data_IF_279094409341
#
_entry.id   IF_279094409341
#
_cell.length_a   1.000
_cell.length_b   1.000
_cell.length_c   1.000
_cell.angle_alpha   90.00
_cell.angle_beta   90.00
_cell.angle_gamma   90.00
#
_symmetry.space_group_name_H-M   'P 1'
#
loop_
_entity.id
_entity.type
_entity.pdbx_description
1 polymer ?
#
# COMPACT_ATOMS: atom_id res chain seq x y z
N UNK A 1 -11.83 -4.34 9.30
CA UNK A 1 -11.94 -3.01 7.95
C UNK A 1 -11.10 -2.07 8.15
N UNK A 2 -9.72 -1.73 7.43
CA UNK A 2 -9.16 -1.22 7.41
C UNK A 2 -8.89 0.34 6.55
N UNK A 3 -10.27 0.35 6.28
CA UNK A 3 -11.07 1.15 5.26
C UNK A 3 -10.92 2.79 5.81
N UNK A 4 -10.32 3.85 5.81
CA UNK A 4 -10.46 5.06 6.50
C UNK A 4 -10.69 6.68 5.35
N UNK A 5 -11.81 7.02 5.14
CA UNK A 5 -11.93 7.99 4.36
C UNK A 5 -11.69 9.41 4.61
N UNK A 6 -11.12 9.44 5.85
CA UNK A 6 -10.34 10.92 6.09
C UNK A 6 -8.97 11.52 5.47
N UNK A 7 -9.28 12.80 4.97
CA UNK A 7 -8.82 13.28 4.24
C UNK A 7 -7.19 13.20 5.21
N UNK A 8 -5.72 12.54 4.36
CA UNK A 8 -4.57 12.76 4.45
C UNK A 8 -3.88 14.30 5.11
N UNK A 9 -3.75 14.46 6.41
CA UNK A 9 -4.08 15.72 6.46
C UNK A 9 -2.31 16.18 7.08
N UNK A 10 -1.21 15.66 7.20
CA UNK A 10 0.34 15.86 7.48
C UNK A 10 0.78 15.24 6.38
N UNK A 11 1.09 15.86 5.36
CA UNK A 11 1.88 15.75 4.28
C UNK A 11 3.13 16.06 4.00
N UNK A 12 4.53 15.41 4.49
CA UNK A 12 5.60 15.77 3.98
C UNK A 12 5.29 15.43 2.58
N UNK A 13 6.22 15.97 1.78
CA UNK A 13 6.58 15.91 0.39
C UNK A 13 6.58 14.54 -0.16
N UNK A 14 6.41 13.85 -1.51
CA UNK A 14 5.96 12.65 -1.74
C UNK A 14 7.54 12.29 -1.90
N UNK A 15 8.15 11.36 -1.40
CA UNK A 15 9.85 11.06 -2.11
C UNK A 15 9.93 10.85 -3.57
N UNK A 16 8.93 10.19 -4.22
CA UNK A 16 8.46 9.79 -5.30
C UNK A 16 7.06 10.08 -5.89
N UNK A 17 7.47 10.80 -7.29
CA UNK A 17 6.37 11.07 -7.83
C UNK A 17 6.32 10.56 -9.50
N UNK A 18 5.67 9.98 -9.72
CA UNK A 18 5.56 9.90 -11.39
C UNK A 18 4.33 10.03 -12.17
N UNK A 19 4.20 10.19 -13.32
CA UNK A 19 2.86 10.35 -14.26
C UNK A 19 2.54 10.09 -15.36
N UNK A 20 2.21 9.11 -15.95
CA UNK A 20 2.25 8.07 -16.60
C UNK A 20 1.58 7.19 -17.42
N UNK A 21 1.21 6.78 -18.85
CA UNK A 21 0.54 5.64 -19.13
C UNK A 21 0.92 4.75 -18.71
N UNK A 22 0.49 3.57 -17.66
CA UNK A 22 0.74 2.29 -17.09
C UNK A 22 0.73 0.92 -18.39
N UNK A 23 1.19 0.13 -18.28
CA UNK A 23 2.03 -0.79 -19.40
C UNK A 23 2.47 -1.96 -18.38
N UNK A 24 2.48 -3.25 -19.13
CA UNK A 24 2.13 -4.89 -18.55
C UNK A 24 3.52 -4.56 -17.73
N UNK A 25 4.80 -3.80 -18.10
CA UNK A 25 5.75 -3.59 -17.12
C UNK A 25 5.86 -2.77 -15.77
N UNK A 26 4.53 -1.91 -15.90
CA UNK A 26 5.24 -0.58 -14.85
C UNK A 26 4.74 -1.56 -13.29
N UNK A 27 4.21 -2.27 -13.33
CA UNK A 27 3.91 -2.53 -11.53
C UNK A 27 5.40 -3.33 -11.35
N UNK A 28 6.27 -3.74 -11.97
CA UNK A 28 7.26 -4.46 -11.64
C UNK A 28 8.24 -3.03 -11.27
N UNK A 29 8.11 -2.25 -12.42
CA UNK A 29 8.94 -1.21 -12.25
C UNK A 29 9.33 -0.11 -10.97
N UNK A 30 7.54 0.20 -10.91
CA UNK A 30 7.26 0.60 -9.37
C UNK A 30 7.86 -0.03 -8.04
N UNK A 31 7.12 -1.71 -8.38
CA UNK A 31 8.23 -2.36 -7.45
C UNK A 31 9.19 -1.88 -6.75
N UNK A 32 9.78 -2.01 -8.05
CA UNK A 32 11.98 -1.86 -7.70
C UNK A 32 11.84 -0.52 -7.30
N UNK A 33 11.38 0.45 -7.28
CA UNK A 33 11.54 2.01 -7.26
C UNK A 33 10.87 1.55 -5.70
N UNK A 34 9.69 1.44 -4.93
CA UNK A 34 9.12 0.84 -3.89
C UNK A 34 10.01 0.60 -2.96
N UNK A 35 10.51 -0.62 -3.32
CA UNK A 35 11.63 -1.53 -2.54
C UNK A 35 12.88 -0.75 -2.33
N UNK A 36 13.47 0.07 -3.40
CA UNK A 36 15.00 0.94 -3.05
C UNK A 36 14.40 1.54 -1.85
N UNK A 37 13.64 2.41 -1.99
CA UNK A 37 13.11 3.45 -0.74
C UNK A 37 13.11 2.68 0.49
N UNK A 38 12.03 1.78 0.51
CA UNK A 38 12.18 1.02 1.58
C UNK A 38 13.26 0.56 2.48
N UNK A 39 13.77 0.07 1.91
CA UNK A 39 15.14 -0.71 1.83
C UNK A 39 16.12 0.74 2.42
N UNK A 40 16.24 1.92 1.71
CA UNK A 40 16.97 3.02 2.49
C UNK A 40 16.42 3.26 3.66
N UNK A 41 14.98 3.22 4.05
CA UNK A 41 14.68 3.91 5.05
C UNK A 41 14.78 2.18 6.06
N UNK A 42 15.10 1.07 5.73
CA UNK A 42 15.29 0.42 6.91
C UNK A 42 13.79 -0.39 6.99
N UNK A 43 12.72 -0.29 6.20
CA UNK A 43 11.72 -0.52 6.14
C UNK A 43 11.22 -2.16 5.54
N UNK A 44 12.14 -2.69 5.54
CA UNK A 44 12.53 -4.21 5.05
C UNK A 44 10.48 -5.15 5.40
N UNK A 45 11.00 -5.30 6.57
CA UNK A 45 9.70 -6.14 7.02
C UNK A 45 8.40 -5.55 6.45
N UNK A 46 8.08 -4.29 5.80
CA UNK A 46 6.66 -4.53 5.20
C UNK A 46 6.95 -4.26 3.54
N UNK A 47 8.03 -4.48 3.11
CA UNK A 47 8.29 -4.50 1.63
C UNK A 47 7.21 -5.61 0.87
N UNK A 48 7.17 -6.61 1.64
CA UNK A 48 6.38 -7.60 0.67
C UNK A 48 4.69 -7.39 0.51
N UNK A 49 4.58 -6.89 1.74
CA UNK A 49 3.06 -6.34 1.78
C UNK A 49 2.72 -4.84 0.80
N UNK A 50 3.50 -4.12 1.06
CA UNK A 50 3.75 -2.75 0.46
C UNK A 50 3.46 -3.30 -1.61
N UNK A 51 4.73 -4.10 -1.57
CA UNK A 51 4.69 -4.27 -2.76
C UNK A 51 3.10 -5.10 -3.79
N UNK A 52 2.74 -6.08 -2.86
CA UNK A 52 1.79 -6.56 -3.58
C UNK A 52 0.50 -5.82 -3.51
N UNK A 53 0.26 -4.71 -2.49
CA UNK A 53 -0.84 -3.89 -2.58
C UNK A 53 -0.52 -2.85 -3.62
N UNK A 54 0.56 -2.50 -4.04
CA UNK A 54 0.92 -1.40 -5.10
C UNK A 54 0.55 -2.15 -6.46
N UNK A 55 1.01 -3.74 -6.25
CA UNK A 55 1.06 -4.09 -7.76
C UNK A 55 -0.87 -4.41 -7.96
N UNK A 56 -1.43 -4.70 -6.72
CA UNK A 56 -3.39 -4.57 -7.19
C UNK A 56 -3.85 -3.42 -7.69
N UNK A 57 -2.65 -2.01 -6.99
CA UNK A 57 -3.70 -0.82 -7.27
C UNK A 57 -3.19 -0.50 -9.13
N UNK A 58 -2.05 -0.96 -9.11
CA UNK A 58 -1.88 -0.61 -11.06
C UNK A 58 -2.54 -1.42 -11.61
N UNK A 59 -3.07 -3.11 -11.40
CA UNK A 59 -3.59 -3.68 -12.08
C UNK A 59 -4.98 -3.27 -12.29
N UNK A 60 -5.40 -2.33 -10.92
CA UNK A 60 -6.81 -1.73 -10.99
C UNK A 60 -6.53 -0.97 -12.23
N UNK A 61 -5.91 0.15 -11.87
CA UNK A 61 -5.39 0.80 -12.89
C UNK A 61 -5.54 0.36 -14.57
N UNK A 62 -4.63 -0.58 -14.66
CA UNK A 62 -4.52 -1.04 -16.59
C UNK A 62 -5.94 -1.52 -16.71
N UNK A 63 -7.00 -2.49 -15.68
CA UNK A 63 -8.09 -2.45 -16.32
C UNK A 63 -9.56 -1.82 -16.09
N UNK A 64 -9.37 -0.65 -15.21
CA UNK A 64 -10.32 0.27 -15.37
C UNK A 64 -10.22 1.44 -15.19
N UNK A 65 -9.07 1.90 -16.15
CA UNK A 65 -8.75 3.42 -16.32
C UNK A 65 -8.79 3.82 -17.77
N UNK A 66 -9.40 4.47 -18.23
CA UNK A 66 -9.67 5.06 -19.71
C UNK A 66 -7.94 5.21 -19.78
N UNK A 67 -7.23 5.03 -21.14
CA UNK A 67 -5.99 5.44 -21.44
C UNK A 67 -4.80 5.43 -20.22
N UNK A 68 -5.30 4.30 -19.53
CA UNK A 68 -4.26 3.63 -18.01
C UNK A 68 -3.60 4.97 -17.15
N UNK A 69 -3.53 6.21 -17.59
CA UNK A 69 -2.62 7.13 -16.82
C UNK A 69 -2.99 7.29 -15.56
N UNK A 70 -2.25 7.53 -15.24
CA UNK A 70 -2.36 7.80 -13.28
C UNK A 70 -1.10 8.35 -12.56
N UNK A 71 -1.26 9.03 -11.50
CA UNK A 71 -0.14 9.56 -10.65
C UNK A 71 -0.05 8.02 -9.69
N UNK A 72 1.32 8.28 -9.40
CA UNK A 72 1.73 7.55 -8.50
C UNK A 72 2.77 8.10 -7.55
N UNK A 73 2.50 8.10 -5.93
CA UNK A 73 3.40 8.77 -5.40
C UNK A 73 3.56 7.77 -3.81
N UNK A 74 4.75 7.68 -3.45
CA UNK A 74 5.58 7.07 -2.19
C UNK A 74 5.90 7.97 -1.53
N UNK A 75 5.35 7.65 0.45
CA UNK A 75 6.02 9.05 1.20
C UNK A 75 6.01 7.72 1.94
N UNK A 76 7.01 8.66 2.70
CA UNK A 76 7.69 7.90 4.22
C UNK A 76 6.52 8.14 5.44
N UNK A 77 5.68 7.62 5.98
CA UNK A 77 5.29 8.34 7.25
C UNK A 77 6.34 8.94 8.74
N UNK A 78 5.51 9.83 8.83
CA UNK A 78 6.07 10.69 10.27
C UNK A 78 6.78 9.40 11.18
N UNK A 79 8.15 9.98 11.54
CA UNK A 79 8.65 9.25 12.48
C UNK A 79 8.91 7.92 12.28
N UNK A 80 9.12 7.65 10.83
CA UNK A 80 9.95 6.77 10.23
C UNK A 80 8.89 5.44 11.00
N UNK A 81 8.25 5.68 11.06
CA UNK A 81 7.00 3.81 11.31
C UNK A 81 6.22 3.14 10.56
N UNK A 82 6.39 3.71 8.79
CA UNK A 82 6.11 3.05 7.70
C UNK A 82 6.25 3.76 6.28
N UNK A 83 4.85 3.41 5.43
CA UNK A 83 4.77 3.77 4.16
C UNK A 83 3.68 4.37 3.57
N UNK A 84 3.44 5.05 3.10
CA UNK A 84 2.34 5.40 1.88
C UNK A 84 2.09 5.46 0.69
N UNK A 85 1.28 4.80 0.14
CA UNK A 85 1.60 4.57 -1.64
C UNK A 85 0.15 5.60 -2.25
N UNK A 86 -0.16 6.24 -3.08
CA UNK A 86 -1.07 6.52 -3.30
C UNK A 86 -0.82 6.68 -5.01
N UNK A 87 -1.96 6.30 -5.74
CA UNK A 87 -2.22 6.12 -6.69
C UNK A 87 -3.72 6.92 -7.26
N UNK A 88 -3.21 8.14 -7.97
CA UNK A 88 -4.39 8.78 -8.44
C UNK A 88 -4.54 9.08 -10.12
N UNK A 89 -6.35 8.64 -10.07
CA UNK A 89 -6.27 8.72 -11.79
C UNK A 89 -7.77 9.23 -11.69
N UNK A 90 -7.96 9.79 -13.51
CA UNK A 90 -8.83 10.46 -13.89
C UNK A 90 -10.13 9.96 -13.96
N UNK A 91 -10.73 8.42 -13.57
CA UNK A 91 -11.49 7.40 -13.58
C UNK A 91 -12.34 8.45 -12.22
N UNK A 92 -13.72 8.85 -12.20
CA UNK A 92 -14.38 9.04 -11.25
C UNK A 92 -15.16 7.66 -10.58
N UNK A 93 -14.80 6.72 -11.01
CA UNK A 93 -15.47 5.08 -10.90
C UNK A 93 -14.70 4.63 -9.31
N UNK A 94 -15.33 4.50 -8.39
CA UNK A 94 -15.02 4.09 -6.65
C UNK A 94 -14.89 2.99 -7.09
N UNK A 95 -13.93 2.21 -6.72
CA UNK A 95 -13.12 0.77 -6.77
C UNK A 95 -14.28 -0.28 -5.63
N UNK A 96 -15.37 -0.84 -5.52
CA UNK A 96 -16.31 -1.35 -5.25
C UNK A 96 -15.53 -2.68 -4.50
N UNK A 97 -15.31 -2.71 -3.37
CA UNK A 97 -14.80 -4.21 -2.43
C UNK A 97 -15.81 -5.10 -2.86
N UNK A 98 -15.74 -5.74 -3.57
CA UNK A 98 -16.96 -6.89 -3.80
C UNK A 98 -16.37 -8.09 -3.28
N UNK A 99 -16.88 -8.90 -2.34
CA UNK A 99 -17.00 -10.16 -2.12
C UNK A 99 -17.28 -11.08 -2.70
N UNK A 100 -16.44 -11.04 -3.81
CA UNK A 100 -16.91 -12.67 -5.12
C UNK A 100 -16.43 -13.74 -4.60
N UNK A 101 -17.27 -14.85 -4.86
CA UNK A 101 -17.19 -15.89 -5.02
C UNK A 101 -15.55 -16.38 -5.95
N UNK A 102 -15.14 -17.56 -5.83
CA UNK A 102 -13.93 -18.11 -6.23
C UNK A 102 -13.60 -18.21 -7.41
N UNK A 103 -14.40 -17.81 -8.19
CA UNK A 103 -13.99 -17.59 -9.71
C UNK A 103 -14.05 -15.99 -10.65
N UNK A 104 -15.02 -14.97 -9.70
CA UNK A 104 -14.62 -13.41 -10.28
C UNK A 104 -13.39 -12.90 -10.01
N UNK A 105 -12.91 -12.31 -10.73
CA UNK A 105 -11.18 -11.50 -10.68
C UNK A 105 -11.37 -10.26 -10.64
N UNK A 106 -12.52 -9.88 -10.90
CA UNK A 106 -13.06 -8.41 -10.90
C UNK A 106 -12.92 -7.76 -9.41
N UNK A 107 -13.08 -8.44 -8.48
CA UNK A 107 -13.12 -7.90 -6.97
C UNK A 107 -12.26 -8.12 -5.84
N UNK A 108 -10.60 -8.98 -6.20
CA UNK A 108 -10.33 -9.33 -5.72
C UNK A 108 -8.58 -8.54 -5.08
N UNK A 109 -8.71 -7.66 -6.16
CA UNK A 109 -7.47 -6.64 -5.57
C UNK A 109 -7.69 -5.83 -4.36
N UNK A 110 -8.77 -5.19 -4.06
CA UNK A 110 -8.90 -4.43 -3.07
C UNK A 110 -9.11 -5.67 -1.50
N UNK A 111 -9.76 -6.52 -1.69
CA UNK A 111 -9.76 -7.63 -1.17
C UNK A 111 -8.25 -8.10 -0.12
N UNK A 112 -7.38 -7.63 -1.19
CA UNK A 112 -5.78 -7.92 -0.86
C UNK A 112 -5.36 -7.09 -0.49
N UNK A 113 -5.22 -5.62 -0.82
CA UNK A 113 -4.83 -4.74 -0.42
C UNK A 113 -5.30 -4.85 0.67
N UNK A 114 -6.85 -4.39 1.12
CA UNK A 114 -7.54 -4.92 2.91
C UNK A 114 -6.75 -5.44 3.66
N UNK A 115 -6.43 -7.08 3.10
CA UNK A 115 -5.71 -8.38 4.02
C UNK A 115 -4.33 -7.98 4.31
N UNK A 116 -3.98 -7.42 3.35
CA UNK A 116 -2.11 -6.86 3.31
C UNK A 116 -1.74 -5.63 4.29
N UNK A 117 -2.47 -4.34 4.30
CA UNK A 117 -2.00 -3.45 4.51
C UNK A 117 -2.53 -2.82 5.99
N UNK A 118 -2.41 -1.84 6.74
CA UNK A 118 -3.19 -1.48 8.03
C UNK A 118 -3.81 -0.65 7.73
N UNK A 119 -3.97 0.17 7.19
CA UNK A 119 -4.87 0.94 6.70
C UNK A 119 -4.76 1.03 5.01
N UNK A 120 -6.00 1.79 4.22
CA UNK A 120 -6.35 1.75 2.81
C UNK A 120 -7.45 2.78 2.60
N UNK A 121 -7.64 3.33 1.49
CA UNK A 121 -8.98 4.26 1.25
C UNK A 121 -8.80 4.75 -0.12
N UNK A 122 -10.30 5.66 -0.52
CA UNK A 122 -10.41 6.03 -1.25
C UNK A 122 -10.35 7.53 -1.38
N UNK A 123 -9.87 8.38 -2.12
CA UNK A 123 -10.38 9.80 -1.73
C UNK A 123 -10.90 10.16 -3.08
N UNK A 124 -12.16 10.73 -3.45
CA UNK A 124 -13.20 11.16 -4.77
C UNK A 124 -12.17 12.91 -4.49
N UNK A 125 -11.86 13.19 -6.15
CA UNK A 125 -11.76 14.67 -5.98
C UNK A 125 -13.14 15.44 -5.90
N UNK A 126 -12.75 16.29 -5.02
CA UNK A 126 -14.37 17.30 -5.08
C UNK A 126 -14.79 17.76 -6.72
N UNK A 127 -14.09 17.66 -7.35
CA UNK A 127 -14.81 18.48 -8.95
C UNK A 127 -15.35 16.74 -9.64
N UNK A 128 -14.68 15.71 -8.55
CA UNK A 128 -15.93 14.55 -9.69
C UNK A 128 -14.83 13.94 -10.91
N UNK A 129 -13.70 14.62 -11.24
CA UNK A 129 -12.96 14.26 -12.09
C UNK A 129 -11.63 13.24 -12.01
N UNK A 130 -11.87 12.37 -10.80
CA UNK A 130 -11.07 11.01 -10.19
C UNK A 130 -11.28 10.90 -9.30
N UNK A 131 -9.77 10.05 -8.69
CA UNK A 131 -10.28 9.44 -7.52
C UNK A 131 -7.98 9.36 -6.90
N UNK A 132 -7.75 9.14 -6.04
CA UNK A 132 -6.98 8.79 -5.41
C UNK A 132 -7.02 7.45 -4.69
N UNK A 133 -6.50 6.25 -4.81
CA UNK A 133 -7.11 5.31 -4.11
C UNK A 133 -5.16 5.34 -3.26
N UNK A 134 -5.35 4.50 -2.19
CA UNK A 134 -3.81 4.59 -1.46
C UNK A 134 -4.52 3.90 -0.05
N UNK A 135 -2.42 3.00 0.40
CA UNK A 135 -3.12 2.18 1.57
C UNK A 135 -1.37 2.74 2.29
N UNK A 136 -1.61 2.43 3.72
CA UNK A 136 -0.19 2.14 4.37
C UNK A 136 -0.14 1.06 4.82
N UNK A 137 1.37 1.05 4.87
CA UNK A 137 2.10 -0.12 5.53
C UNK A 137 3.00 0.00 6.77
N UNK A 138 2.71 0.16 8.20
CA UNK A 138 3.02 0.14 9.63
C UNK A 138 4.60 -0.95 9.83
N UNK A 139 5.59 -0.23 10.03
CA UNK A 139 6.80 -1.33 10.06
C UNK A 139 6.02 -1.42 11.71
N UNK A 140 5.90 -2.92 12.14
CA UNK A 140 5.63 -3.15 13.67
C UNK A 140 6.48 -2.26 14.15
N UNK A 141 6.54 -1.58 14.83
CA UNK A 141 7.68 -1.06 16.75
C UNK A 141 8.22 -2.43 16.76
N UNK A 142 9.51 -2.64 16.92
CA UNK A 142 10.33 -3.57 16.95
C UNK A 142 10.16 -3.56 18.46
N UNK A 143 9.04 -4.68 19.01
CA UNK A 143 8.78 -5.19 20.01
C UNK A 143 10.26 -5.99 20.47
N UNK A 144 11.11 -5.21 20.81
CA UNK A 144 12.22 -6.17 21.26
C UNK A 144 11.64 -6.69 22.76
N UNK A 145 11.10 -7.78 22.52
CA UNK A 145 10.71 -8.74 23.12
C UNK A 145 11.80 -9.63 24.28
N UNK A 146 11.91 -8.44 25.31
CA UNK A 146 12.75 -8.83 25.76
C UNK A 146 13.10 -10.46 26.58
N UNK A 147 13.30 -11.37 25.95
CA UNK A 147 13.39 -12.85 25.96
C UNK A 147 14.44 -12.76 27.27
N UNK A 148 13.71 -12.95 28.17
CA UNK A 148 14.16 -13.24 29.48
C UNK A 148 14.59 -14.83 29.57
N UNK A 149 16.19 -15.30 29.10
CA UNK A 149 16.70 -16.46 28.92
C UNK A 149 15.98 -17.36 30.19
N UNK A 150 15.52 -18.69 29.50
CA UNK A 150 15.15 -20.12 30.65
C UNK A 150 15.51 -19.89 32.11
N UNK A 151 15.05 -19.65 33.11
CA UNK A 151 16.48 -20.45 34.09
C UNK A 151 16.21 -21.96 33.59
N UNK A 152 17.89 -22.06 34.33
CA UNK A 152 18.39 -23.39 34.16
C UNK A 152 17.63 -24.09 35.32
N UNK A 153 16.68 -25.19 35.20
CA UNK A 153 16.26 -26.06 35.67
C UNK A 153 17.68 -26.89 37.28
N UNK A 154 17.81 -26.75 38.15
CA UNK A 154 18.32 -26.97 39.33
C UNK A 154 19.07 -28.46 39.13
N UNK A 155 19.64 -28.65 39.50
CA UNK A 155 20.19 -29.76 39.63
C UNK A 155 19.14 -31.00 40.80
N UNK A 156 18.85 -31.58 40.74
CA UNK A 156 18.20 -32.85 41.58
C UNK A 156 18.92 -33.19 42.47
N UNK A 157 18.76 -33.42 43.99
CA UNK A 157 19.47 -34.14 44.97
C UNK A 157 19.98 -35.78 44.24
#
# INVERSE_FOLDING_TARGET
>A
MNHVIAPWTEAEEPVYRSDFAMGEHSARHLRRILRLYLKGWGLMCVADAAELAFTELIANVVRHVPGRRCQTFIFRLPGGVGVRVEVADGCPEVPRVVEGGVLDEGGRGLVLVDAVTDKWGVEVRGDGGGKTVWFECLAAASTIASATPPARPAPRP
#
